data_IF_626804077012
#
_entry.id   IF_626804077012
#
_cell.length_a   1.000
_cell.length_b   1.000
_cell.length_c   1.000
_cell.angle_alpha   90.00
_cell.angle_beta   90.00
_cell.angle_gamma   90.00
#
_symmetry.space_group_name_H-M   'P 1'
#
loop_
_entity.id
_entity.type
_entity.pdbx_description
1 polymer ?
#
# COMPACT_ATOMS: atom_id res chain seq x y z
N UNK A 1 14.80 -1.65 4.92
CA UNK A 1 13.97 -0.37 5.91
C UNK A 1 14.37 0.38 6.72
N UNK A 2 14.10 1.65 7.12
CA UNK A 2 14.45 2.07 8.24
C UNK A 2 13.81 1.92 9.34
N UNK A 3 13.94 1.91 10.40
CA UNK A 3 12.65 1.17 11.96
C UNK A 3 11.79 1.83 11.82
N UNK A 4 11.47 3.13 11.18
CA UNK A 4 10.16 3.76 10.93
C UNK A 4 9.50 3.66 9.28
N UNK A 5 9.48 3.06 9.13
CA UNK A 5 8.73 3.03 7.94
C UNK A 5 8.27 1.35 7.77
N UNK A 6 6.98 1.24 7.30
CA UNK A 6 6.29 -0.27 6.54
C UNK A 6 5.94 0.08 5.69
N UNK A 7 6.73 -1.23 5.12
CA UNK A 7 6.33 -1.77 3.67
C UNK A 7 5.12 -2.65 3.11
N UNK A 8 4.14 -2.49 1.95
CA UNK A 8 3.33 -3.25 1.86
C UNK A 8 3.44 -3.51 0.27
N UNK A 9 3.77 -5.10 0.29
CA UNK A 9 3.72 -5.70 -0.68
C UNK A 9 2.50 -6.71 -1.42
N UNK A 10 1.96 -6.27 -2.47
CA UNK A 10 0.60 -6.90 -3.02
C UNK A 10 0.85 -7.58 -3.80
N UNK A 11 0.71 -8.61 -4.03
CA UNK A 11 0.91 -9.45 -6.07
C UNK A 11 -0.43 -10.25 -5.61
N UNK A 12 -0.90 -9.82 -7.20
CA UNK A 12 -2.73 -10.12 -7.62
C UNK A 12 -1.74 -10.95 -8.87
N UNK A 13 -2.90 -12.23 -9.26
CA UNK A 13 -2.74 -12.88 -10.13
C UNK A 13 -4.26 -12.92 -10.63
N UNK A 14 -4.69 -13.09 -12.00
CA UNK A 14 -5.44 -13.23 -13.11
C UNK A 14 -5.60 -14.26 -13.94
N UNK A 15 -6.76 -14.88 -14.66
CA UNK A 15 -6.73 -15.70 -15.99
C UNK A 15 -7.81 -14.89 -16.69
N UNK A 16 -7.50 -13.41 -17.39
CA UNK A 16 -7.92 -13.10 -18.11
C UNK A 16 -7.24 -11.98 -18.93
N UNK A 17 -7.97 -11.17 -20.08
CA UNK A 17 -7.13 -10.91 -21.18
C UNK A 17 -7.01 -9.09 -20.50
N UNK A 18 -7.30 -8.79 -19.49
CA UNK A 18 -6.41 -7.48 -18.49
C UNK A 18 -5.50 -7.86 -18.12
N UNK A 19 -4.22 -7.00 -17.66
CA UNK A 19 -3.72 -7.07 -16.61
C UNK A 19 -4.65 -6.70 -15.36
N UNK A 20 -3.92 -6.87 -14.35
CA UNK A 20 -4.35 -6.71 -12.60
C UNK A 20 -3.28 -5.57 -12.25
N UNK A 21 -2.81 -4.74 -12.63
CA UNK A 21 -1.79 -3.89 -11.94
C UNK A 21 -3.03 -2.99 -10.76
N UNK A 22 -3.95 -2.34 -11.51
CA UNK A 22 -4.82 -1.52 -10.74
C UNK A 22 -5.21 -2.28 -9.70
N UNK A 23 -5.67 -3.66 -9.65
CA UNK A 23 -6.75 -4.39 -8.23
C UNK A 23 -4.75 -4.84 -7.34
N UNK A 24 -3.44 -4.66 -7.58
CA UNK A 24 -2.34 -4.79 -6.96
C UNK A 24 -2.13 -3.12 -5.81
N UNK A 25 -2.09 -2.03 -7.11
CA UNK A 25 -2.38 -0.81 -6.13
C UNK A 25 -3.60 -0.51 -5.34
N UNK A 26 -4.63 -0.81 -5.69
CA UNK A 26 -5.30 -0.91 -4.85
C UNK A 26 -5.78 -1.52 -3.77
N UNK A 27 -5.29 -3.09 -3.38
CA UNK A 27 -4.70 -3.73 -2.24
C UNK A 27 -3.58 -3.28 -1.88
N UNK A 28 -2.16 -3.14 -2.16
CA UNK A 28 -1.02 -1.86 -1.38
C UNK A 28 -1.88 -0.72 -0.70
N UNK A 29 -2.65 -0.03 -1.50
CA UNK A 29 -3.22 1.05 -0.98
C UNK A 29 -3.86 0.90 0.25
N UNK A 30 -4.63 0.01 0.38
CA UNK A 30 -5.63 -0.50 1.28
C UNK A 30 -4.98 -1.09 2.68
N UNK A 31 -4.26 -1.69 2.18
CA UNK A 31 -3.41 -2.34 3.44
C UNK A 31 -2.59 -1.29 4.14
N UNK A 32 -2.22 -0.13 3.46
CA UNK A 32 -1.33 0.70 3.91
C UNK A 32 -2.40 1.90 4.63
N UNK A 33 -3.75 2.08 4.54
CA UNK A 33 -4.47 2.43 4.92
C UNK A 33 -5.35 1.70 6.40
N UNK A 34 -5.31 0.49 5.90
CA UNK A 34 -5.64 -0.48 7.21
C UNK A 34 -4.46 0.11 8.01
N UNK A 35 -3.40 -0.20 8.24
CA UNK A 35 -1.84 0.42 8.85
C UNK A 35 -2.42 1.51 9.57
N UNK A 36 -2.42 2.29 8.96
CA UNK A 36 -2.71 3.91 9.80
C UNK A 36 -3.99 3.90 10.55
N UNK A 37 -4.67 3.34 10.01
CA UNK A 37 -6.01 3.39 10.72
C UNK A 37 -5.68 2.29 12.28
N UNK A 38 -5.08 1.72 12.53
CA UNK A 38 -4.51 0.43 13.36
C UNK A 38 -3.72 1.76 14.71
N UNK A 39 -2.41 2.28 13.87
CA UNK A 39 -1.78 3.18 14.60
C UNK A 39 -2.01 4.88 14.94
N UNK A 40 -3.37 5.27 13.94
CA UNK A 40 -3.33 6.42 13.77
C UNK A 40 -3.74 7.68 15.69
N UNK A 41 -3.82 6.54 16.73
CA UNK A 41 -3.97 6.58 18.16
C UNK A 41 -2.70 7.37 18.65
N UNK A 42 -1.66 6.57 18.47
CA UNK A 42 -0.02 6.80 18.70
C UNK A 42 0.22 8.11 17.44
N UNK A 43 -0.06 8.25 16.05
CA UNK A 43 0.66 9.02 15.75
C UNK A 43 0.08 10.29 15.45
N UNK A 44 -0.80 10.76 16.25
CA UNK A 44 -1.46 11.71 16.56
C UNK A 44 -0.84 13.17 17.05
N UNK A 45 -0.55 13.78 17.14
CA UNK A 45 -0.34 15.17 17.66
C UNK A 45 -1.22 15.71 18.75
N UNK A 46 -1.02 16.80 20.03
CA UNK A 46 -1.70 17.49 20.90
C UNK A 46 -3.58 18.30 19.76
N UNK A 47 -2.73 18.45 18.62
CA UNK A 47 -4.17 18.93 18.20
C UNK A 47 -4.55 17.93 16.85
N UNK A 48 -5.00 16.86 17.21
CA UNK A 48 -5.14 15.32 16.38
C UNK A 48 -4.74 15.72 14.72
N UNK A 49 -3.65 16.23 14.48
CA UNK A 49 -3.38 16.23 13.16
C UNK A 49 -1.97 14.91 12.77
N UNK A 50 -1.66 14.74 12.09
CA UNK A 50 -0.88 13.56 11.75
C UNK A 50 0.80 14.37 11.09
N UNK A 51 1.71 15.06 11.86
CA UNK A 51 2.16 15.53 11.25
C UNK A 51 3.96 14.97 10.71
N UNK A 52 3.72 13.61 11.03
CA UNK A 52 4.94 12.61 10.37
C UNK A 52 4.31 11.72 9.51
N UNK A 53 3.48 11.33 9.74
CA UNK A 53 2.72 9.94 9.09
C UNK A 53 2.23 10.22 7.51
N UNK A 54 2.93 9.08 6.56
CA UNK A 54 2.88 9.59 5.24
C UNK A 54 2.50 8.17 4.47
N UNK A 55 1.88 8.37 3.17
CA UNK A 55 1.80 7.02 2.73
C UNK A 55 2.69 7.50 1.59
N UNK A 56 3.29 6.88 0.96
CA UNK A 56 4.23 7.27 -0.26
C UNK A 56 4.76 5.96 -1.07
N UNK A 57 5.02 6.31 -2.20
CA UNK A 57 5.67 5.63 -3.24
C UNK A 57 5.18 3.92 -3.21
N UNK A 58 3.72 4.15 -3.64
CA UNK A 58 3.20 3.21 -4.30
C UNK A 58 2.91 3.04 -5.80
N UNK A 59 3.68 2.10 -6.28
CA UNK A 59 4.24 1.38 -7.55
C UNK A 59 3.91 0.19 -7.65
N UNK A 60 3.95 0.24 -8.96
CA UNK A 60 3.55 -1.40 -9.61
C UNK A 60 5.74 -1.71 -9.26
N UNK A 61 5.73 -2.71 -8.88
CA UNK A 61 7.68 -3.34 -9.00
C UNK A 61 7.64 -4.27 -10.00
N UNK A 62 6.70 -4.93 -10.77
CA UNK A 62 7.17 -5.81 -11.49
C UNK A 62 4.99 -6.09 -12.00
N UNK A 63 5.40 -6.24 -13.50
CA UNK A 63 4.18 -6.90 -14.22
C UNK A 63 4.08 -8.02 -15.00
N UNK A 64 3.97 -9.32 -14.67
CA UNK A 64 4.08 -10.05 -15.82
C UNK A 64 2.79 -10.75 -16.18
N UNK A 65 2.94 -10.42 -17.78
CA UNK A 65 2.53 -11.06 -18.69
C UNK A 65 2.72 -12.24 -19.07
N UNK A 66 1.46 -13.35 -18.47
CA UNK A 66 2.11 -14.61 -18.71
C UNK A 66 1.63 -14.97 -20.25
N UNK A 67 1.65 -15.53 -21.01
CA UNK A 67 1.53 -16.45 -22.15
C UNK A 67 0.84 -17.21 -22.07
N UNK A 68 -0.59 -17.07 -22.80
CA UNK A 68 -1.79 -18.32 -21.98
C UNK A 68 -2.11 -19.10 -23.52
#
# INVERSE_FOLDING_TARGET
LDESRVQVTSTVKTKARTGVEMEALVAAATGLLTIWDMVKGYEKDERGQYPYTVIEGIRVVEKVKGEG
#
